data_IF_202167391871
#
_entry.id   IF_202167391871
#
_cell.length_a   1.000
_cell.length_b   1.000
_cell.length_c   1.000
_cell.angle_alpha   90.00
_cell.angle_beta   90.00
_cell.angle_gamma   90.00
#
_symmetry.space_group_name_H-M   'P 1'
#
loop_
_entity.id
_entity.type
_entity.pdbx_description
1 polymer ?
2 polymer ?
3 non-polymer ?
4 water ?
#
# COMPACT_ATOMS: atom_id res chain seq x y z
N UNK A 1 -20.59 14.80 12.04
CA UNK A 1 -19.97 15.86 11.23
C UNK A 1 -18.47 15.95 11.50
N UNK A 2 -17.69 15.42 10.57
CA UNK A 2 -16.27 15.18 10.80
C UNK A 2 -15.39 16.40 10.60
N UNK A 3 -14.23 16.43 11.28
CA UNK A 3 -13.32 17.57 11.14
C UNK A 3 -12.80 17.68 9.71
N UNK A 4 -12.52 18.90 9.30
CA UNK A 4 -12.13 19.18 7.92
C UNK A 4 -10.80 19.91 7.85
N UNK A 5 -9.79 19.23 7.31
CA UNK A 5 -8.49 19.85 7.07
C UNK A 5 -8.46 20.37 5.63
N UNK A 6 -8.03 21.62 5.45
CA UNK A 6 -8.05 22.23 4.13
C UNK A 6 -6.65 22.44 3.55
N UNK A 7 -6.51 22.12 2.27
CA UNK A 7 -5.27 22.40 1.56
C UNK A 7 -5.54 22.83 0.12
N UNK A 8 -4.76 23.78 -0.36
CA UNK A 8 -4.84 24.21 -1.75
C UNK A 8 -3.46 24.12 -2.38
N UNK A 9 -3.43 23.80 -3.67
CA UNK A 9 -2.18 23.75 -4.40
C UNK A 9 -1.87 25.15 -4.93
N UNK A 10 -2.90 25.98 -5.03
CA UNK A 10 -2.73 27.35 -5.50
C UNK A 10 -1.91 28.18 -4.53
N UNK A 11 -0.64 28.39 -4.85
CA UNK A 11 0.24 29.15 -3.99
C UNK A 11 0.95 28.26 -2.99
N UNK A 12 0.69 26.97 -3.08
CA UNK A 12 1.30 25.98 -2.19
C UNK A 12 2.78 26.27 -1.93
N UNK A 13 3.23 25.98 -0.71
CA UNK A 13 4.63 26.09 -0.37
C UNK A 13 5.05 24.87 0.42
N UNK A 14 6.35 24.73 0.65
CA UNK A 14 6.86 23.61 1.42
C UNK A 14 6.36 23.71 2.86
N UNK A 15 6.10 24.93 3.31
CA UNK A 15 5.61 25.17 4.67
C UNK A 15 4.11 24.88 4.82
N UNK A 16 3.32 25.38 3.86
CA UNK A 16 1.88 25.17 3.92
C UNK A 16 1.56 23.69 3.79
N UNK A 17 2.34 23.00 2.97
CA UNK A 17 2.17 21.55 2.81
C UNK A 17 2.49 20.82 4.11
N UNK A 18 3.56 21.25 4.77
CA UNK A 18 3.99 20.63 6.01
C UNK A 18 2.94 20.83 7.11
N UNK A 19 2.54 22.08 7.32
CA UNK A 19 1.49 22.38 8.28
C UNK A 19 0.26 21.53 8.01
N UNK A 20 -0.07 21.37 6.73
CA UNK A 20 -1.20 20.54 6.33
C UNK A 20 -1.06 19.10 6.82
N UNK A 21 0.01 18.43 6.37
CA UNK A 21 0.25 17.04 6.76
C UNK A 21 0.31 16.89 8.27
N UNK A 22 0.98 17.84 8.92
CA UNK A 22 1.11 17.82 10.37
C UNK A 22 -0.26 17.84 11.04
N UNK A 23 -1.13 18.72 10.54
CA UNK A 23 -2.48 18.82 11.07
C UNK A 23 -3.26 17.55 10.79
N UNK A 24 -2.95 16.90 9.67
CA UNK A 24 -3.61 15.66 9.32
C UNK A 24 -3.18 14.50 10.24
N UNK A 25 -1.87 14.42 10.52
CA UNK A 25 -1.38 13.41 11.45
C UNK A 25 -2.00 13.63 12.82
N UNK A 26 -2.21 14.89 13.18
CA UNK A 26 -2.76 15.24 14.48
C UNK A 26 -4.22 14.88 14.64
N UNK A 27 -4.97 14.92 13.55
CA UNK A 27 -6.39 14.58 13.61
C UNK A 27 -6.63 13.08 13.55
N UNK A 28 -5.68 12.36 12.96
CA UNK A 28 -5.76 10.91 12.90
C UNK A 28 -5.56 10.26 14.26
N UNK A 29 -4.61 10.80 15.03
CA UNK A 29 -4.19 10.18 16.27
C UNK A 29 -4.42 11.06 17.49
N UNK A 30 -5.08 10.50 18.49
CA UNK A 30 -5.18 11.15 19.78
C UNK A 30 -3.77 11.33 20.32
N UNK A 31 -2.92 10.34 20.05
CA UNK A 31 -1.55 10.34 20.54
C UNK A 31 -1.41 9.52 21.80
N UNK A 32 -2.50 8.87 22.20
CA UNK A 32 -2.50 8.05 23.41
C UNK A 32 -1.60 6.83 23.25
N UNK A 33 -1.61 6.26 22.05
CA UNK A 33 -0.87 5.03 21.79
C UNK A 33 0.41 5.30 21.02
N UNK A 34 1.53 5.33 21.73
CA UNK A 34 2.84 5.50 21.10
C UNK A 34 3.77 4.36 21.49
N UNK A 35 4.26 3.63 20.49
CA UNK A 35 5.14 2.52 20.75
C UNK A 35 6.46 2.71 20.02
N UNK A 36 7.56 2.60 20.77
CA UNK A 36 8.89 2.85 20.25
C UNK A 36 8.94 4.20 19.52
N UNK A 37 8.29 5.20 20.11
CA UNK A 37 8.28 6.57 19.61
C UNK A 37 7.41 6.80 18.38
N UNK A 38 6.71 5.76 17.94
CA UNK A 38 5.83 5.89 16.79
C UNK A 38 4.36 5.71 17.16
N UNK A 39 3.55 6.75 16.93
CA UNK A 39 2.12 6.75 17.26
C UNK A 39 1.35 5.67 16.51
N UNK A 40 0.45 4.98 17.20
CA UNK A 40 -0.41 4.00 16.57
C UNK A 40 -1.82 4.57 16.33
N UNK A 41 -2.36 4.31 15.15
CA UNK A 41 -3.69 4.78 14.80
C UNK A 41 -4.71 4.04 15.67
N UNK A 42 -5.88 4.66 15.90
CA UNK A 42 -6.94 4.06 16.70
C UNK A 42 -7.35 2.68 16.18
N UNK A 43 -7.84 1.83 17.08
CA UNK A 43 -8.28 0.49 16.73
C UNK A 43 -9.67 0.49 16.09
N UNK A 44 -9.83 -0.31 15.04
CA UNK A 44 -11.03 -0.28 14.23
C UNK A 44 -12.25 -0.94 14.89
N UNK A 45 -12.02 -2.03 15.63
CA UNK A 45 -13.13 -2.79 16.20
C UNK A 45 -13.96 -2.00 17.22
N UNK A 46 -13.28 -1.28 18.13
CA UNK A 46 -13.97 -0.56 19.18
C UNK A 46 -14.50 0.81 18.76
N UNK A 47 -13.87 1.41 17.76
CA UNK A 47 -14.08 2.82 17.42
C UNK A 47 -15.52 3.22 17.10
N UNK A 48 -16.05 4.20 17.86
CA UNK A 48 -17.35 4.83 17.57
C UNK A 48 -17.34 5.54 16.21
N UNK A 49 -18.42 5.34 15.45
CA UNK A 49 -18.51 5.86 14.09
C UNK A 49 -18.32 7.38 13.98
N UNK A 50 -18.64 8.10 15.05
CA UNK A 50 -18.48 9.56 15.07
C UNK A 50 -17.03 10.01 15.26
N UNK A 51 -16.12 9.05 15.39
CA UNK A 51 -14.70 9.34 15.53
C UNK A 51 -13.88 8.63 14.45
N UNK A 52 -14.58 8.04 13.49
CA UNK A 52 -13.95 7.15 12.52
C UNK A 52 -13.35 7.89 11.33
N UNK A 53 -13.91 9.04 10.99
CA UNK A 53 -13.48 9.71 9.76
C UNK A 53 -12.93 11.13 9.92
N UNK A 54 -12.17 11.53 8.91
CA UNK A 54 -11.61 12.87 8.82
C UNK A 54 -11.74 13.33 7.38
N UNK A 55 -12.14 14.57 7.19
CA UNK A 55 -12.32 15.10 5.85
C UNK A 55 -11.16 15.99 5.45
N UNK A 56 -10.68 15.81 4.22
CA UNK A 56 -9.65 16.68 3.68
C UNK A 56 -10.21 17.41 2.45
N UNK A 57 -10.30 18.73 2.53
CA UNK A 57 -10.83 19.50 1.40
C UNK A 57 -9.70 20.10 0.58
N UNK A 58 -9.59 19.65 -0.67
CA UNK A 58 -8.52 20.10 -1.55
C UNK A 58 -9.01 21.14 -2.55
N UNK A 59 -8.16 22.11 -2.85
CA UNK A 59 -8.46 23.13 -3.85
C UNK A 59 -7.24 23.36 -4.74
N UNK A 60 -7.47 24.01 -5.87
CA UNK A 60 -6.41 24.37 -6.79
C UNK A 60 -6.68 25.75 -7.36
N UNK A 61 -5.81 26.22 -8.25
CA UNK A 61 -5.96 27.56 -8.81
C UNK A 61 -7.22 27.70 -9.65
N UNK A 62 -7.62 26.62 -10.32
CA UNK A 62 -8.85 26.61 -11.10
C UNK A 62 -10.05 26.91 -10.19
N UNK A 63 -9.80 26.85 -8.88
CA UNK A 63 -10.84 27.00 -7.88
C UNK A 63 -11.89 25.89 -7.97
N UNK A 64 -11.42 24.70 -8.32
CA UNK A 64 -12.22 23.51 -8.22
C UNK A 64 -11.94 22.88 -6.87
N UNK A 65 -12.83 22.04 -6.39
CA UNK A 65 -12.67 21.49 -5.05
C UNK A 65 -13.35 20.15 -4.85
N UNK A 66 -12.62 19.23 -4.22
CA UNK A 66 -13.20 17.96 -3.79
C UNK A 66 -12.84 17.72 -2.32
N UNK A 67 -13.69 16.97 -1.63
CA UNK A 67 -13.41 16.62 -0.25
C UNK A 67 -13.15 15.12 -0.15
N UNK A 68 -11.93 14.76 0.24
CA UNK A 68 -11.59 13.36 0.47
C UNK A 68 -11.96 12.94 1.89
N UNK A 69 -12.33 11.68 2.06
CA UNK A 69 -12.54 11.12 3.39
C UNK A 69 -11.43 10.12 3.72
N UNK A 70 -10.79 10.31 4.86
CA UNK A 70 -9.73 9.42 5.31
C UNK A 70 -10.22 8.56 6.47
N UNK A 71 -9.80 7.30 6.48
CA UNK A 71 -10.12 6.41 7.59
C UNK A 71 -9.13 6.61 8.73
N UNK A 72 -9.64 7.04 9.87
CA UNK A 72 -8.80 7.35 11.02
C UNK A 72 -7.94 6.15 11.45
N UNK A 73 -8.29 4.96 10.97
CA UNK A 73 -7.64 3.75 11.45
C UNK A 73 -6.52 3.31 10.51
N UNK A 74 -6.54 3.82 9.29
CA UNK A 74 -5.52 3.50 8.31
C UNK A 74 -4.99 4.72 7.57
N UNK A 75 -5.75 5.80 7.64
CA UNK A 75 -5.36 7.09 7.04
C UNK A 75 -5.52 7.09 5.53
N UNK A 76 -6.16 6.06 5.00
CA UNK A 76 -6.34 5.92 3.56
C UNK A 76 -7.57 6.69 3.09
N UNK A 77 -7.54 7.11 1.83
CA UNK A 77 -8.73 7.66 1.20
C UNK A 77 -9.74 6.53 1.01
N UNK A 78 -10.96 6.73 1.48
CA UNK A 78 -12.00 5.72 1.36
C UNK A 78 -13.08 6.17 0.39
N UNK A 79 -13.01 7.45 0.02
CA UNK A 79 -13.97 8.04 -0.89
C UNK A 79 -13.83 9.54 -0.91
N UNK A 80 -14.58 10.21 -1.79
CA UNK A 80 -14.52 11.65 -1.86
C UNK A 80 -15.85 12.23 -2.33
N UNK A 81 -16.08 13.50 -1.98
CA UNK A 81 -17.23 14.22 -2.52
C UNK A 81 -16.79 15.26 -3.54
N UNK A 82 -17.60 15.42 -4.56
CA UNK A 82 -17.46 16.51 -5.52
C UNK A 82 -18.87 16.96 -5.90
N UNK A 83 -19.19 18.21 -5.57
CA UNK A 83 -20.51 18.75 -5.84
C UNK A 83 -21.59 18.01 -5.06
N UNK A 84 -22.60 17.51 -5.77
CA UNK A 84 -23.70 16.80 -5.13
C UNK A 84 -23.60 15.28 -5.34
N UNK A 85 -22.37 14.79 -5.48
CA UNK A 85 -22.13 13.36 -5.68
C UNK A 85 -20.97 12.88 -4.82
N UNK A 86 -21.13 11.68 -4.25
CA UNK A 86 -20.09 11.10 -3.42
C UNK A 86 -19.73 9.69 -3.92
N UNK A 87 -18.44 9.34 -3.84
CA UNK A 87 -17.95 8.09 -4.40
C UNK A 87 -17.04 7.37 -3.39
N UNK A 88 -17.21 6.05 -3.27
CA UNK A 88 -16.42 5.26 -2.33
C UNK A 88 -15.85 3.98 -2.95
N UNK A 89 -14.63 3.62 -2.54
CA UNK A 89 -14.04 2.35 -2.94
C UNK A 89 -14.85 1.18 -2.38
N UNK A 90 -14.70 0.02 -3.00
CA UNK A 90 -15.30 -1.19 -2.48
C UNK A 90 -14.59 -1.56 -1.18
N UNK A 91 -15.33 -1.56 -0.06
CA UNK A 91 -14.78 -1.93 1.25
C UNK A 91 -14.63 -3.44 1.38
N UNK A 92 -13.53 -3.89 2.00
CA UNK A 92 -13.24 -5.31 2.11
C UNK A 92 -14.28 -6.08 2.92
N UNK A 93 -14.69 -5.54 4.06
CA UNK A 93 -15.66 -6.20 4.92
C UNK A 93 -17.04 -5.52 4.96
N UNK A 94 -17.95 -6.11 5.72
CA UNK A 94 -19.31 -5.58 5.81
C UNK A 94 -19.41 -4.48 6.86
N UNK A 95 -18.63 -4.62 7.93
CA UNK A 95 -18.60 -3.62 8.99
C UNK A 95 -18.22 -2.25 8.42
N UNK A 96 -17.24 -2.25 7.53
CA UNK A 96 -16.78 -1.01 6.92
C UNK A 96 -17.79 -0.45 5.92
N UNK A 97 -18.58 -1.33 5.31
CA UNK A 97 -19.63 -0.91 4.40
C UNK A 97 -20.61 -0.01 5.15
N UNK A 98 -21.07 -0.52 6.29
CA UNK A 98 -21.95 0.22 7.17
C UNK A 98 -21.43 1.62 7.47
N UNK A 99 -20.22 1.68 8.02
CA UNK A 99 -19.63 2.95 8.46
C UNK A 99 -19.64 4.01 7.37
N UNK A 100 -19.38 3.59 6.13
CA UNK A 100 -19.34 4.50 4.99
C UNK A 100 -20.63 5.31 4.84
N UNK A 101 -21.74 4.71 5.28
CA UNK A 101 -23.05 5.32 5.13
C UNK A 101 -23.20 6.62 5.91
N UNK A 102 -22.22 6.92 6.76
CA UNK A 102 -22.27 8.12 7.59
C UNK A 102 -21.47 9.28 7.02
N UNK A 103 -20.85 9.06 5.86
CA UNK A 103 -20.08 10.09 5.18
C UNK A 103 -20.93 10.82 4.14
N UNK A 104 -20.71 12.12 4.03
CA UNK A 104 -21.44 12.94 3.06
C UNK A 104 -22.90 12.54 2.97
N UNK A 105 -23.59 12.56 4.10
CA UNK A 105 -24.98 12.09 4.15
C UNK A 105 -25.97 13.05 3.50
N UNK A 106 -25.48 14.13 2.90
CA UNK A 106 -26.37 15.20 2.45
C UNK A 106 -26.45 15.41 0.93
N UNK A 107 -25.57 14.76 0.16
CA UNK A 107 -25.68 14.85 -1.29
C UNK A 107 -26.59 13.77 -1.88
N UNK A 108 -27.19 14.06 -3.03
CA UNK A 108 -28.24 13.20 -3.58
C UNK A 108 -27.73 11.90 -4.20
N UNK A 109 -26.47 11.88 -4.60
CA UNK A 109 -25.93 10.73 -5.32
C UNK A 109 -24.75 10.05 -4.63
N UNK A 110 -25.02 8.88 -4.07
CA UNK A 110 -23.95 8.06 -3.50
C UNK A 110 -23.64 6.93 -4.47
N UNK A 111 -22.36 6.57 -4.57
CA UNK A 111 -21.94 5.48 -5.42
C UNK A 111 -20.82 4.66 -4.76
N UNK A 112 -20.89 3.34 -4.91
CA UNK A 112 -19.77 2.49 -4.53
C UNK A 112 -19.06 2.01 -5.80
N UNK A 113 -17.74 2.07 -5.80
CA UNK A 113 -16.97 1.61 -6.96
C UNK A 113 -16.93 0.10 -7.02
N UNK A 114 -16.66 -0.44 -8.21
CA UNK A 114 -16.57 -1.89 -8.41
C UNK A 114 -15.12 -2.35 -8.24
N UNK A 115 -14.36 -1.61 -7.45
CA UNK A 115 -12.96 -1.92 -7.22
C UNK A 115 -12.51 -1.33 -5.90
N UNK A 116 -11.48 -1.93 -5.31
CA UNK A 116 -10.92 -1.41 -4.08
C UNK A 116 -9.94 -0.31 -4.40
N UNK A 117 -9.40 0.32 -3.36
CA UNK A 117 -8.39 1.34 -3.54
C UNK A 117 -6.99 0.75 -3.45
N UNK A 118 -6.85 -0.53 -3.79
CA UNK A 118 -5.55 -1.18 -3.77
C UNK A 118 -4.73 -0.90 -5.03
N UNK A 119 -3.47 -0.54 -4.82
CA UNK A 119 -2.58 -0.11 -5.89
C UNK A 119 -2.64 -1.00 -7.15
N UNK A 120 -2.55 -2.31 -6.98
CA UNK A 120 -2.57 -3.21 -8.12
C UNK A 120 -3.81 -2.97 -9.01
N UNK A 121 -4.97 -2.83 -8.38
CA UNK A 121 -6.19 -2.57 -9.13
C UNK A 121 -6.15 -1.18 -9.75
N UNK A 122 -5.71 -0.19 -8.97
CA UNK A 122 -5.62 1.18 -9.45
C UNK A 122 -4.61 1.29 -10.59
N UNK A 123 -3.46 0.65 -10.42
CA UNK A 123 -2.42 0.68 -11.45
C UNK A 123 -2.93 0.05 -12.74
N UNK A 124 -3.70 -1.03 -12.61
CA UNK A 124 -4.28 -1.68 -13.78
C UNK A 124 -5.26 -0.75 -14.49
N UNK A 125 -6.17 -0.17 -13.74
CA UNK A 125 -7.15 0.75 -14.32
C UNK A 125 -6.49 1.94 -15.00
N UNK A 126 -5.41 2.44 -14.40
CA UNK A 126 -4.73 3.62 -14.91
C UNK A 126 -3.82 3.30 -16.11
N UNK A 127 -3.45 2.02 -16.26
CA UNK A 127 -2.55 1.63 -17.32
C UNK A 127 -1.15 2.10 -17.05
N UNK A 128 -0.81 2.21 -15.77
CA UNK A 128 0.48 2.71 -15.34
C UNK A 128 0.82 2.29 -13.92
N UNK A 129 2.06 1.87 -13.71
CA UNK A 129 2.55 1.59 -12.36
C UNK A 129 2.85 2.91 -11.67
N UNK A 130 2.92 2.87 -10.33
CA UNK A 130 3.24 4.07 -9.57
C UNK A 130 4.51 4.74 -10.07
N UNK A 131 5.56 3.95 -10.32
CA UNK A 131 6.83 4.51 -10.78
C UNK A 131 6.76 5.20 -12.16
N UNK A 132 5.58 5.27 -12.74
CA UNK A 132 5.40 5.93 -14.02
C UNK A 132 4.47 7.13 -13.91
N UNK A 133 4.06 7.43 -12.68
CA UNK A 133 3.11 8.51 -12.44
C UNK A 133 3.74 9.60 -11.56
N UNK A 134 3.96 10.77 -12.14
CA UNK A 134 4.69 11.83 -11.45
C UNK A 134 3.91 12.41 -10.28
N UNK A 135 4.62 12.82 -9.25
CA UNK A 135 4.02 13.42 -8.07
C UNK A 135 4.55 14.83 -7.89
N UNK A 136 3.82 15.65 -7.14
CA UNK A 136 4.18 17.05 -6.95
C UNK A 136 2.97 17.95 -7.06
N UNK A 137 3.18 19.25 -6.89
CA UNK A 137 2.08 20.19 -6.91
C UNK A 137 1.31 20.11 -8.22
N UNK A 138 2.04 20.14 -9.33
CA UNK A 138 1.44 20.01 -10.64
C UNK A 138 0.47 18.86 -10.71
N UNK A 139 0.97 17.61 -10.61
CA UNK A 139 0.15 16.41 -10.58
C UNK A 139 -1.05 16.53 -9.65
N UNK A 140 -0.84 17.07 -8.45
CA UNK A 140 -1.93 17.20 -7.49
C UNK A 140 -3.03 18.12 -8.02
N UNK A 141 -2.64 19.28 -8.53
CA UNK A 141 -3.62 20.23 -9.07
C UNK A 141 -4.47 19.54 -10.12
N UNK A 142 -3.86 18.57 -10.80
CA UNK A 142 -4.50 17.91 -11.92
C UNK A 142 -5.44 16.82 -11.42
N UNK A 143 -4.99 16.07 -10.43
CA UNK A 143 -5.83 15.07 -9.79
C UNK A 143 -7.13 15.73 -9.33
N UNK A 144 -7.00 16.80 -8.57
CA UNK A 144 -8.17 17.52 -8.07
C UNK A 144 -9.12 17.84 -9.22
N UNK A 145 -8.58 18.44 -10.28
CA UNK A 145 -9.40 18.78 -11.43
C UNK A 145 -10.16 17.54 -11.91
N UNK A 146 -9.43 16.45 -12.11
CA UNK A 146 -9.99 15.23 -12.68
C UNK A 146 -10.99 14.55 -11.73
N UNK A 147 -10.72 14.57 -10.43
CA UNK A 147 -11.68 14.04 -9.47
C UNK A 147 -12.99 14.82 -9.59
N UNK A 148 -12.89 16.14 -9.65
CA UNK A 148 -14.06 16.99 -9.78
C UNK A 148 -14.82 16.73 -11.07
N UNK A 149 -14.10 16.72 -12.19
CA UNK A 149 -14.73 16.59 -13.50
C UNK A 149 -15.33 15.21 -13.73
N UNK A 150 -14.98 14.26 -12.88
CA UNK A 150 -15.57 12.94 -12.94
C UNK A 150 -17.05 12.99 -12.56
N UNK A 151 -17.39 13.91 -11.66
CA UNK A 151 -18.77 14.06 -11.21
C UNK A 151 -19.59 14.87 -12.20
N UNK A 152 -18.96 15.30 -13.30
CA UNK A 152 -19.67 16.02 -14.35
C UNK A 152 -19.70 15.24 -15.66
N UNK A 153 -19.03 14.09 -15.67
CA UNK A 153 -18.93 13.26 -16.86
C UNK A 153 -17.77 13.68 -17.73
N UNK A 154 -16.75 14.27 -17.10
CA UNK A 154 -15.62 14.82 -17.82
C UNK A 154 -14.38 13.96 -17.86
N UNK A 155 -14.13 13.18 -16.82
CA UNK A 155 -12.91 12.38 -16.75
C UNK A 155 -13.20 10.89 -16.84
N UNK A 156 -12.43 10.19 -17.67
CA UNK A 156 -12.60 8.75 -17.83
C UNK A 156 -11.92 7.98 -16.70
N UNK A 157 -12.27 6.71 -16.59
CA UNK A 157 -11.80 5.86 -15.50
C UNK A 157 -10.28 5.81 -15.33
N UNK A 158 -9.53 5.73 -16.45
CA UNK A 158 -8.07 5.62 -16.32
C UNK A 158 -7.47 6.82 -15.60
N UNK A 159 -7.92 8.02 -15.96
CA UNK A 159 -7.41 9.24 -15.37
C UNK A 159 -7.84 9.38 -13.92
N UNK A 160 -9.01 8.82 -13.60
CA UNK A 160 -9.50 8.82 -12.23
C UNK A 160 -8.61 7.97 -11.33
N UNK A 161 -8.30 6.76 -11.80
CA UNK A 161 -7.41 5.86 -11.07
C UNK A 161 -6.05 6.54 -10.86
N UNK A 162 -5.50 7.08 -11.94
CA UNK A 162 -4.23 7.79 -11.87
C UNK A 162 -4.31 8.86 -10.78
N UNK A 163 -5.33 9.70 -10.87
CA UNK A 163 -5.54 10.78 -9.92
C UNK A 163 -5.65 10.27 -8.48
N UNK A 164 -6.34 9.15 -8.30
CA UNK A 164 -6.41 8.53 -6.97
C UNK A 164 -5.00 8.21 -6.49
N UNK A 165 -4.22 7.62 -7.39
CA UNK A 165 -2.85 7.22 -7.07
C UNK A 165 -2.04 8.42 -6.59
N UNK A 166 -2.23 9.56 -7.23
CA UNK A 166 -1.51 10.78 -6.87
C UNK A 166 -1.92 11.30 -5.48
N UNK A 167 -3.22 11.40 -5.25
CA UNK A 167 -3.74 11.91 -3.98
C UNK A 167 -3.42 10.99 -2.80
N UNK A 168 -3.61 9.69 -2.99
CA UNK A 168 -3.35 8.71 -1.95
C UNK A 168 -1.91 8.81 -1.44
N UNK A 169 -0.97 9.02 -2.37
CA UNK A 169 0.43 9.06 -2.00
C UNK A 169 0.79 10.41 -1.36
N UNK A 170 0.39 11.49 -2.01
CA UNK A 170 0.74 12.82 -1.52
C UNK A 170 0.04 13.15 -0.22
N UNK A 171 -0.94 12.32 0.16
CA UNK A 171 -1.71 12.58 1.38
C UNK A 171 -1.64 11.45 2.41
N UNK A 172 -2.22 10.30 2.09
CA UNK A 172 -2.19 9.14 2.98
C UNK A 172 -0.77 8.65 3.28
N UNK A 173 -0.01 8.34 2.23
CA UNK A 173 1.33 7.80 2.38
C UNK A 173 2.26 8.79 3.05
N UNK A 174 2.03 10.08 2.81
CA UNK A 174 2.86 11.12 3.39
C UNK A 174 2.54 11.26 4.87
N UNK A 175 1.30 10.96 5.24
CA UNK A 175 0.88 11.01 6.63
C UNK A 175 1.50 9.84 7.40
N UNK A 176 1.59 8.70 6.74
CA UNK A 176 2.16 7.50 7.33
C UNK A 176 3.67 7.57 7.47
N UNK A 177 4.34 8.03 6.41
CA UNK A 177 5.80 8.11 6.41
C UNK A 177 6.32 9.52 6.30
N UNK A 178 7.10 9.96 7.28
CA UNK A 178 7.80 11.22 7.20
C UNK A 178 8.79 11.21 6.02
N UNK A 179 9.37 10.05 5.75
CA UNK A 179 10.28 9.93 4.60
C UNK A 179 9.55 10.33 3.32
N UNK A 180 8.29 9.92 3.20
CA UNK A 180 7.50 10.23 2.01
C UNK A 180 7.03 11.67 2.04
N UNK A 181 6.69 12.16 3.22
CA UNK A 181 6.38 13.58 3.37
C UNK A 181 7.57 14.39 2.83
N UNK A 182 8.77 13.91 3.14
CA UNK A 182 9.99 14.59 2.74
C UNK A 182 10.19 14.57 1.24
N UNK A 183 9.75 13.47 0.62
CA UNK A 183 9.86 13.34 -0.83
C UNK A 183 8.99 14.39 -1.50
N UNK A 184 7.78 14.57 -0.98
CA UNK A 184 6.86 15.56 -1.51
C UNK A 184 7.35 16.99 -1.27
N UNK A 185 7.95 17.22 -0.10
CA UNK A 185 8.42 18.55 0.24
C UNK A 185 9.55 19.00 -0.68
N UNK A 186 10.34 18.05 -1.15
CA UNK A 186 11.46 18.34 -2.04
C UNK A 186 10.94 18.86 -3.38
N UNK A 187 10.11 18.04 -4.01
CA UNK A 187 9.24 18.53 -5.07
C UNK A 187 8.52 19.69 -4.41
N UNK A 188 7.80 20.51 -5.17
CA UNK A 188 7.18 21.71 -4.60
C UNK A 188 8.27 22.73 -4.30
N UNK A 189 9.09 22.42 -3.31
CA UNK A 189 10.19 23.31 -2.94
C UNK A 189 10.97 23.74 -4.17
N UNK A 190 11.26 22.79 -5.04
CA UNK A 190 12.01 23.06 -6.25
C UNK A 190 11.12 23.14 -7.48
N UNK A 191 9.83 22.92 -7.27
CA UNK A 191 8.86 22.99 -8.36
C UNK A 191 9.06 21.85 -9.36
N UNK A 192 9.07 20.61 -8.85
CA UNK A 192 9.32 19.44 -9.69
C UNK A 192 8.11 18.53 -9.75
N UNK A 193 8.01 17.76 -10.84
CA UNK A 193 7.19 16.56 -10.85
C UNK A 193 8.10 15.37 -11.15
N UNK A 194 8.05 14.34 -10.32
CA UNK A 194 8.75 13.10 -10.63
C UNK A 194 8.01 11.91 -10.09
N UNK A 195 8.17 10.78 -10.76
CA UNK A 195 7.59 9.54 -10.29
C UNK A 195 8.34 9.15 -9.03
N UNK A 196 7.67 8.42 -8.12
CA UNK A 196 8.36 7.94 -6.92
C UNK A 196 9.27 6.77 -7.28
N UNK A 197 10.39 6.65 -6.60
CA UNK A 197 11.35 5.57 -6.85
C UNK A 197 11.05 4.37 -5.95
N UNK A 198 11.78 3.26 -6.15
CA UNK A 198 11.66 2.05 -5.34
C UNK A 198 11.60 2.33 -3.83
N UNK A 199 12.47 3.21 -3.34
CA UNK A 199 12.55 3.45 -1.90
C UNK A 199 11.19 3.88 -1.35
N UNK A 200 10.41 4.53 -2.20
CA UNK A 200 9.08 4.99 -1.82
C UNK A 200 8.04 3.90 -2.03
N UNK A 201 7.96 3.39 -3.26
CA UNK A 201 7.03 2.31 -3.60
C UNK A 201 7.08 1.19 -2.57
N UNK A 202 8.30 0.78 -2.23
CA UNK A 202 8.49 -0.39 -1.38
C UNK A 202 7.99 -0.15 0.05
N UNK A 203 8.11 1.08 0.54
CA UNK A 203 7.56 1.43 1.84
C UNK A 203 6.04 1.40 1.82
N UNK A 204 5.45 2.02 0.80
CA UNK A 204 4.00 2.06 0.64
C UNK A 204 3.41 0.66 0.61
N UNK A 205 4.25 -0.32 0.30
CA UNK A 205 3.76 -1.70 0.16
C UNK A 205 3.92 -2.53 1.43
N UNK A 206 4.68 -2.01 2.39
CA UNK A 206 5.05 -2.79 3.56
C UNK A 206 4.61 -2.14 4.85
N UNK A 207 3.76 -1.14 4.75
CA UNK A 207 3.27 -0.42 5.93
C UNK A 207 2.60 -1.39 6.89
N UNK A 208 1.78 -2.29 6.34
CA UNK A 208 1.10 -3.30 7.13
C UNK A 208 2.07 -4.24 7.85
N UNK A 209 2.95 -4.87 7.09
CA UNK A 209 3.91 -5.82 7.67
C UNK A 209 4.84 -5.10 8.64
N UNK A 210 5.20 -3.86 8.31
CA UNK A 210 6.08 -3.07 9.18
C UNK A 210 5.43 -2.84 10.54
N UNK A 211 4.14 -2.51 10.52
CA UNK A 211 3.41 -2.25 11.76
C UNK A 211 3.40 -3.49 12.64
N UNK A 212 3.08 -4.63 12.04
CA UNK A 212 3.07 -5.89 12.76
C UNK A 212 4.45 -6.20 13.32
N UNK A 213 5.46 -6.10 12.45
CA UNK A 213 6.84 -6.40 12.83
C UNK A 213 7.30 -5.59 14.05
N UNK A 214 6.89 -4.34 14.11
CA UNK A 214 7.27 -3.47 15.22
C UNK A 214 6.46 -3.78 16.49
N UNK A 215 5.18 -4.03 16.31
CA UNK A 215 4.29 -4.23 17.45
C UNK A 215 4.44 -5.63 18.04
N UNK A 216 4.86 -6.58 17.22
CA UNK A 216 5.12 -7.94 17.70
C UNK A 216 6.60 -8.13 18.04
N UNK A 217 7.39 -7.08 17.85
CA UNK A 217 8.83 -7.16 18.04
C UNK A 217 9.20 -7.47 19.48
N UNK A 218 10.45 -7.87 19.67
CA UNK A 218 11.01 -8.07 20.99
C UNK A 218 11.83 -6.85 21.41
N UNK A 219 11.16 -5.91 22.06
CA UNK A 219 11.79 -4.64 22.42
C UNK A 219 12.38 -3.96 21.19
N UNK A 220 11.74 -4.14 20.05
CA UNK A 220 12.19 -3.53 18.81
C UNK A 220 12.67 -4.52 17.76
N UNK A 221 13.36 -5.57 18.19
CA UNK A 221 13.88 -6.58 17.28
C UNK A 221 12.74 -7.36 16.60
N UNK A 222 12.74 -7.36 15.27
CA UNK A 222 11.72 -8.04 14.49
C UNK A 222 11.86 -9.55 14.60
N UNK A 223 10.72 -10.24 14.68
CA UNK A 223 10.72 -11.70 14.61
C UNK A 223 11.33 -12.13 13.29
N UNK A 224 10.96 -11.42 12.21
CA UNK A 224 11.56 -11.66 10.90
C UNK A 224 11.60 -10.37 10.09
N UNK A 225 12.62 -10.24 9.22
CA UNK A 225 12.95 -9.05 8.44
C UNK A 225 11.86 -8.56 7.49
N UNK A 226 11.86 -7.26 7.23
CA UNK A 226 11.03 -6.71 6.15
C UNK A 226 11.90 -6.32 4.96
N UNK A 227 11.52 -6.82 3.79
CA UNK A 227 12.26 -6.53 2.56
C UNK A 227 11.96 -5.12 2.06
N UNK A 228 12.99 -4.29 1.97
CA UNK A 228 12.84 -2.96 1.39
C UNK A 228 13.77 -2.75 0.19
N UNK A 229 13.57 -1.65 -0.51
CA UNK A 229 14.42 -1.32 -1.66
C UNK A 229 14.99 0.10 -1.56
N UNK A 230 16.23 0.25 -1.98
CA UNK A 230 16.86 1.56 -2.00
C UNK A 230 16.41 2.32 -3.24
N UNK A 231 16.84 3.58 -3.37
CA UNK A 231 16.46 4.40 -4.52
C UNK A 231 16.77 3.70 -5.83
N UNK A 232 17.86 2.96 -5.87
CA UNK A 232 18.30 2.29 -7.09
C UNK A 232 17.67 0.92 -7.26
N UNK A 233 16.76 0.58 -6.34
CA UNK A 233 16.03 -0.68 -6.40
C UNK A 233 16.80 -1.90 -5.94
N UNK A 234 17.94 -1.67 -5.29
CA UNK A 234 18.69 -2.76 -4.69
C UNK A 234 17.97 -3.25 -3.42
N UNK A 235 17.81 -4.56 -3.30
CA UNK A 235 17.05 -5.14 -2.20
C UNK A 235 17.83 -5.16 -0.90
N UNK A 236 17.14 -4.88 0.21
CA UNK A 236 17.74 -5.01 1.53
C UNK A 236 16.69 -5.32 2.60
N UNK A 237 17.15 -5.51 3.83
CA UNK A 237 16.27 -5.97 4.91
C UNK A 237 16.41 -5.16 6.20
N UNK A 238 15.29 -4.94 6.87
CA UNK A 238 15.28 -4.28 8.16
C UNK A 238 14.80 -5.25 9.24
N UNK A 239 15.49 -5.27 10.38
CA UNK A 239 15.22 -6.23 11.45
C UNK A 239 14.82 -5.55 12.76
N UNK A 240 14.97 -4.23 12.81
CA UNK A 240 14.87 -3.50 14.07
C UNK A 240 14.15 -2.15 13.89
N UNK A 241 13.32 -1.78 14.86
CA UNK A 241 12.54 -0.55 14.76
C UNK A 241 13.39 0.72 14.84
N UNK A 242 14.48 0.64 15.60
CA UNK A 242 15.29 1.83 15.88
C UNK A 242 15.79 2.54 14.61
N UNK A 243 15.86 1.81 13.51
CA UNK A 243 16.36 2.38 12.25
C UNK A 243 15.22 2.96 11.42
N UNK A 244 13.99 2.68 11.80
CA UNK A 244 12.83 3.17 11.06
C UNK A 244 12.22 4.41 11.68
N UNK A 245 12.73 4.80 12.85
CA UNK A 245 12.16 5.93 13.59
C UNK A 245 12.02 7.21 12.76
N UNK A 246 13.06 7.56 11.99
CA UNK A 246 12.95 8.77 11.17
C UNK A 246 12.07 8.56 9.94
N UNK A 247 11.82 7.30 9.60
CA UNK A 247 11.13 6.95 8.36
C UNK A 247 9.61 6.98 8.49
N UNK A 248 9.10 6.26 9.48
CA UNK A 248 7.66 6.04 9.62
C UNK A 248 7.04 6.94 10.67
N UNK A 249 5.91 7.56 10.31
CA UNK A 249 5.26 8.52 11.21
C UNK A 249 4.03 7.97 11.93
N UNK A 250 3.38 6.97 11.33
CA UNK A 250 2.16 6.37 11.88
C UNK A 250 2.15 4.87 11.66
N UNK A 251 1.54 4.14 12.59
CA UNK A 251 1.35 2.71 12.44
C UNK A 251 -0.13 2.35 12.48
N UNK A 252 -0.55 1.45 11.61
CA UNK A 252 -1.87 0.85 11.71
C UNK A 252 -1.88 -0.07 12.93
N UNK A 253 -2.99 -0.06 13.66
CA UNK A 253 -3.11 -0.90 14.84
C UNK A 253 -3.07 -2.38 14.45
N UNK A 254 -2.16 -3.13 15.07
CA UNK A 254 -2.08 -4.57 14.83
C UNK A 254 -2.29 -5.35 16.13
N UNK A 255 -1.45 -5.07 17.13
CA UNK A 255 -1.56 -5.77 18.40
C UNK A 255 -1.96 -4.79 19.50
N UNK A 256 -2.33 -5.34 20.65
CA UNK A 256 -2.51 -4.54 21.85
C UNK A 256 -1.13 -4.20 22.39
N UNK A 257 -0.99 -3.01 23.01
CA UNK A 257 0.29 -2.61 23.61
C UNK A 257 0.78 -3.64 24.61
N UNK A 258 2.08 -3.96 24.56
CA UNK A 258 2.70 -4.94 25.48
C UNK A 258 3.06 -4.29 26.81
N UNK A 259 2.31 -4.63 27.87
CA UNK A 259 2.52 -4.03 29.19
C UNK A 259 3.92 -4.28 29.74
N UNK B 1 -10.79 -14.97 4.79
CA UNK B 1 -11.02 -16.18 4.01
C UNK B 1 -10.23 -16.16 2.71
N UNK B 2 -8.96 -16.52 2.80
CA UNK B 2 -8.08 -16.58 1.63
C UNK B 2 -7.16 -17.78 1.77
N UNK B 3 -7.14 -18.64 0.75
CA UNK B 3 -6.31 -19.84 0.80
C UNK B 3 -5.28 -19.92 -0.32
N UNK B 4 -4.14 -20.55 0.00
CA UNK B 4 -3.06 -20.70 -0.96
C UNK B 4 -2.74 -22.18 -1.17
N UNK B 5 -2.54 -22.56 -2.43
CA UNK B 5 -2.30 -23.96 -2.78
C UNK B 5 -1.06 -24.08 -3.66
N UNK B 6 -0.15 -24.97 -3.28
CA UNK B 6 1.15 -25.07 -3.96
C UNK B 6 1.35 -26.39 -4.70
N UNK B 7 1.29 -26.33 -6.02
CA UNK B 7 1.59 -27.49 -6.84
C UNK B 7 3.00 -27.38 -7.42
N UNK B 8 3.60 -28.53 -7.72
CA UNK B 8 4.97 -28.56 -8.20
C UNK B 8 5.94 -28.97 -7.11
N UNK B 12 12.42 -34.52 -6.50
CA UNK B 12 13.85 -34.30 -6.45
C UNK B 12 14.45 -34.00 -7.83
N UNK B 13 15.14 -32.87 -7.93
CA UNK B 13 15.74 -32.43 -9.19
C UNK B 13 17.27 -32.49 -9.15
N UNK B 14 17.88 -32.72 -10.30
CA UNK B 14 19.34 -32.76 -10.41
C UNK B 14 19.89 -31.36 -10.66
N UNK B 15 21.18 -31.19 -10.40
CA UNK B 15 21.82 -29.88 -10.52
C UNK B 15 21.81 -29.36 -11.96
N UNK B 16 21.33 -28.14 -12.13
CA UNK B 16 21.29 -27.51 -13.44
C UNK B 16 20.02 -27.82 -14.19
N UNK B 17 19.11 -28.54 -13.54
CA UNK B 17 17.82 -28.87 -14.13
C UNK B 17 16.80 -27.77 -13.89
N UNK B 18 15.59 -27.97 -14.42
CA UNK B 18 14.53 -26.98 -14.26
C UNK B 18 13.39 -27.49 -13.38
N UNK B 19 12.53 -26.57 -12.95
CA UNK B 19 11.40 -26.92 -12.10
C UNK B 19 10.40 -25.77 -12.03
N UNK B 20 9.12 -26.10 -11.98
CA UNK B 20 8.06 -25.10 -11.98
C UNK B 20 7.13 -25.21 -10.78
N UNK B 21 6.94 -24.11 -10.07
CA UNK B 21 6.06 -24.07 -8.91
C UNK B 21 4.88 -23.14 -9.16
N UNK B 22 3.69 -23.56 -8.73
CA UNK B 22 2.50 -22.75 -8.92
C UNK B 22 1.81 -22.45 -7.59
N UNK B 23 1.09 -21.33 -7.57
CA UNK B 23 0.32 -20.93 -6.40
C UNK B 23 -0.99 -20.29 -6.83
N UNK B 24 -2.10 -20.94 -6.51
CA UNK B 24 -3.42 -20.42 -6.85
C UNK B 24 -4.06 -19.80 -5.61
N UNK B 25 -4.88 -18.79 -5.82
CA UNK B 25 -5.58 -18.13 -4.73
C UNK B 25 -7.08 -18.15 -4.99
N UNK B 26 -7.87 -18.15 -3.92
CA UNK B 26 -9.32 -18.15 -4.02
C UNK B 26 -9.96 -17.62 -2.75
N UNK B 27 -11.19 -17.12 -2.88
CA UNK B 27 -11.93 -16.61 -1.75
C UNK B 27 -11.57 -15.18 -1.36
N UNK B 28 -12.59 -14.32 -1.31
CA UNK B 28 -12.43 -12.93 -0.86
C UNK B 28 -11.09 -12.31 -1.18
N UNK B 29 -10.67 -12.42 -2.44
CA UNK B 29 -9.40 -11.86 -2.88
C UNK B 29 -9.58 -10.64 -3.77
N UNK B 30 -10.71 -9.94 -3.58
CA UNK B 30 -11.02 -8.80 -4.43
C UNK B 30 -9.90 -7.75 -4.49
N UNK B 31 -9.34 -7.40 -3.33
CA UNK B 31 -8.26 -6.42 -3.30
C UNK B 31 -6.87 -7.06 -3.18
N UNK B 32 -6.77 -8.32 -3.59
CA UNK B 32 -5.48 -9.01 -3.59
C UNK B 32 -4.44 -8.21 -4.36
N UNK B 33 -3.30 -7.94 -3.74
CA UNK B 33 -2.21 -7.27 -4.41
C UNK B 33 -1.13 -8.25 -4.86
N UNK B 34 0.09 -8.06 -4.35
CA UNK B 34 1.23 -8.85 -4.80
C UNK B 34 1.17 -10.32 -4.40
N UNK B 35 1.88 -11.14 -5.15
CA UNK B 35 2.04 -12.56 -4.85
C UNK B 35 3.46 -12.97 -5.19
N UNK B 36 4.06 -13.82 -4.37
CA UNK B 36 5.43 -14.21 -4.61
C UNK B 36 5.88 -15.46 -3.87
N UNK B 37 7.19 -15.74 -3.95
CA UNK B 37 7.77 -16.94 -3.36
C UNK B 37 8.92 -16.64 -2.44
N UNK B 38 8.82 -17.12 -1.19
CA UNK B 38 9.93 -17.07 -0.25
C UNK B 38 10.48 -18.48 -0.06
N UNK B 39 11.67 -18.58 0.54
CA UNK B 39 12.27 -19.88 0.81
C UNK B 39 13.08 -19.86 2.09
N UNK B 40 13.22 -21.01 2.71
CA UNK B 40 14.04 -21.13 3.90
C UNK B 40 14.79 -22.46 3.93
N UNK B 41 16.12 -22.37 3.96
CA UNK B 41 16.95 -23.53 4.22
C UNK B 41 17.07 -23.67 5.73
N UNK B 42 16.73 -24.84 6.27
CA UNK B 42 16.68 -25.07 7.71
C UNK B 42 17.82 -24.37 8.46
N UNK B 43 17.47 -23.65 9.52
CA UNK B 43 18.46 -23.01 10.37
C UNK B 43 18.99 -21.69 9.82
N UNK B 44 18.67 -21.40 8.57
CA UNK B 44 19.14 -20.16 7.95
C UNK B 44 18.14 -19.02 8.13
N UNK B 45 17.33 -18.77 7.10
CA UNK B 45 16.35 -17.68 7.19
C UNK B 45 15.49 -17.56 5.92
N UNK B 46 14.31 -16.98 6.07
CA UNK B 46 13.43 -16.74 4.94
C UNK B 46 14.03 -15.68 4.02
N UNK B 47 14.06 -15.99 2.72
CA UNK B 47 14.54 -15.05 1.72
C UNK B 47 13.49 -14.86 0.67
N UNK B 48 13.11 -13.61 0.41
CA UNK B 48 12.32 -13.33 -0.78
C UNK B 48 13.06 -13.89 -1.98
N UNK B 49 12.33 -14.57 -2.86
CA UNK B 49 12.89 -15.09 -4.09
C UNK B 49 12.41 -14.24 -5.25
N UNK B 50 11.09 -14.18 -5.39
CA UNK B 50 10.46 -13.37 -6.41
C UNK B 50 9.04 -13.00 -5.99
N UNK B 51 8.52 -11.94 -6.56
CA UNK B 51 7.10 -11.61 -6.43
C UNK B 51 6.67 -10.78 -7.62
N UNK B 52 5.36 -10.67 -7.81
CA UNK B 52 4.82 -9.98 -8.95
C UNK B 52 3.45 -9.41 -8.62
N UNK B 53 3.22 -8.17 -9.01
CA UNK B 53 1.92 -7.54 -8.78
C UNK B 53 1.01 -7.79 -9.97
N UNK B 54 -0.29 -7.88 -9.71
CA UNK B 54 -1.27 -8.06 -10.79
C UNK B 54 -1.05 -7.02 -11.87
N UNK B 55 -0.39 -5.92 -11.50
CA UNK B 55 -0.13 -4.82 -12.42
C UNK B 55 1.19 -5.00 -13.18
N UNK B 56 1.90 -6.09 -12.92
CA UNK B 56 3.08 -6.46 -13.69
C UNK B 56 4.43 -6.06 -13.13
N UNK B 57 4.46 -5.53 -11.91
CA UNK B 57 5.73 -5.21 -11.27
C UNK B 57 6.39 -6.46 -10.71
N UNK B 58 7.56 -6.81 -11.26
CA UNK B 58 8.28 -8.01 -10.83
C UNK B 58 9.51 -7.68 -10.00
N UNK B 59 9.69 -8.43 -8.91
CA UNK B 59 10.90 -8.34 -8.11
C UNK B 59 11.65 -9.67 -8.12
N UNK B 60 12.97 -9.61 -7.96
CA UNK B 60 13.80 -10.81 -7.97
C UNK B 60 14.97 -10.67 -7.01
N UNK B 61 15.20 -11.68 -6.19
CA UNK B 61 16.43 -11.75 -5.42
C UNK B 61 17.60 -11.77 -6.39
N UNK B 62 18.71 -11.17 -6.00
CA UNK B 62 19.90 -11.15 -6.83
C UNK B 62 20.31 -12.57 -7.21
N UNK B 63 20.30 -13.46 -6.22
CA UNK B 63 20.77 -14.83 -6.40
C UNK B 63 20.15 -15.56 -7.59
N UNK B 64 18.87 -15.28 -7.86
CA UNK B 64 18.15 -16.04 -8.87
C UNK B 64 17.89 -15.29 -10.17
N UNK B 65 18.44 -14.08 -10.29
CA UNK B 65 18.28 -13.32 -11.52
C UNK B 65 18.89 -14.08 -12.70
N UNK B 66 18.15 -14.16 -13.80
CA UNK B 66 18.62 -14.87 -14.97
C UNK B 66 18.50 -16.38 -14.84
N UNK B 67 17.97 -16.83 -13.71
CA UNK B 67 17.74 -18.26 -13.49
C UNK B 67 16.27 -18.57 -13.29
N UNK B 68 15.61 -17.82 -12.42
CA UNK B 68 14.20 -18.02 -12.16
C UNK B 68 13.34 -16.98 -12.88
N UNK B 69 12.18 -17.40 -13.36
CA UNK B 69 11.21 -16.49 -13.95
C UNK B 69 9.88 -16.66 -13.24
N UNK B 70 9.33 -15.56 -12.76
CA UNK B 70 8.02 -15.59 -12.10
C UNK B 70 6.95 -15.03 -13.03
N UNK B 71 5.88 -15.78 -13.22
CA UNK B 71 4.77 -15.32 -14.04
C UNK B 71 3.48 -15.29 -13.23
N UNK B 72 2.58 -14.40 -13.63
CA UNK B 72 1.28 -14.29 -12.97
C UNK B 72 0.14 -14.33 -13.97
N UNK B 73 -0.86 -15.15 -13.70
CA UNK B 73 -2.08 -15.18 -14.49
C UNK B 73 -3.22 -14.58 -13.67
N UNK B 74 -3.66 -13.38 -14.05
CA UNK B 74 -4.72 -12.69 -13.33
C UNK B 74 -6.06 -13.37 -13.45
N UNK B 75 -6.35 -13.92 -14.63
CA UNK B 75 -7.63 -14.56 -14.90
C UNK B 75 -8.00 -15.56 -13.82
N UNK B 76 -7.02 -16.31 -13.35
CA UNK B 76 -7.25 -17.33 -12.33
C UNK B 76 -6.46 -17.09 -11.04
N UNK B 77 -6.03 -15.84 -10.85
CA UNK B 77 -5.32 -15.45 -9.63
C UNK B 77 -4.21 -16.44 -9.23
N UNK B 78 -3.36 -16.77 -10.19
CA UNK B 78 -2.33 -17.78 -9.97
C UNK B 78 -0.95 -17.24 -10.30
N UNK B 79 0.05 -17.78 -9.63
CA UNK B 79 1.44 -17.39 -9.84
C UNK B 79 2.34 -18.58 -10.11
N UNK B 80 3.27 -18.41 -11.05
CA UNK B 80 4.17 -19.49 -11.43
C UNK B 80 5.62 -19.12 -11.17
N UNK B 81 6.45 -20.14 -10.91
CA UNK B 81 7.88 -19.93 -10.76
C UNK B 81 8.66 -20.92 -11.61
N UNK B 82 9.27 -20.42 -12.67
CA UNK B 82 10.10 -21.23 -13.55
C UNK B 82 11.54 -21.17 -13.07
N UNK B 83 12.05 -22.32 -12.63
CA UNK B 83 13.37 -22.37 -11.99
C UNK B 83 14.36 -23.16 -12.83
N UNK B 84 15.26 -22.46 -13.50
CA UNK B 84 16.26 -23.09 -14.34
C UNK B 84 17.66 -22.93 -13.79
N UNK B 85 18.56 -23.84 -14.17
CA UNK B 85 19.94 -23.82 -13.70
C UNK B 85 20.00 -23.99 -12.20
N UNK B 86 19.19 -24.91 -11.68
CA UNK B 86 19.14 -25.14 -10.23
C UNK B 86 20.50 -25.49 -9.65
N UNK B 87 20.79 -24.91 -8.48
CA UNK B 87 22.00 -25.22 -7.74
C UNK B 87 21.62 -25.86 -6.42
N UNK B 88 22.54 -26.64 -5.83
CA UNK B 88 22.28 -27.20 -4.50
C UNK B 88 21.93 -26.11 -3.50
N UNK B 89 22.41 -24.89 -3.73
CA UNK B 89 22.14 -23.77 -2.83
C UNK B 89 20.67 -23.36 -2.85
N UNK B 90 19.93 -23.82 -3.85
CA UNK B 90 18.51 -23.49 -3.98
C UNK B 90 17.67 -24.44 -3.14
N UNK B 91 18.31 -25.47 -2.59
CA UNK B 91 17.61 -26.44 -1.77
C UNK B 91 17.02 -25.77 -0.53
N UNK B 92 15.71 -25.91 -0.35
CA UNK B 92 15.01 -25.23 0.72
C UNK B 92 13.53 -25.51 0.65
N UNK B 93 12.82 -25.17 1.73
CA UNK B 93 11.36 -25.20 1.71
C UNK B 93 10.90 -23.89 1.09
N UNK B 94 10.12 -23.98 0.02
CA UNK B 94 9.64 -22.79 -0.67
C UNK B 94 8.21 -22.45 -0.24
N UNK B 95 7.99 -21.18 0.07
CA UNK B 95 6.67 -20.74 0.52
C UNK B 95 6.07 -19.72 -0.43
N UNK B 96 4.84 -19.99 -0.86
CA UNK B 96 4.05 -19.02 -1.59
C UNK B 96 3.64 -17.93 -0.59
N UNK B 97 3.40 -16.73 -1.10
CA UNK B 97 2.99 -15.62 -0.25
C UNK B 97 2.07 -14.66 -0.98
N UNK B 98 1.04 -14.19 -0.29
CA UNK B 98 0.10 -13.26 -0.88
C UNK B 98 -0.20 -12.10 0.05
N UNK B 99 -0.31 -10.92 -0.53
CA UNK B 99 -0.61 -9.72 0.22
C UNK B 99 -1.79 -9.01 -0.45
N UNK B 100 -2.64 -8.37 0.34
CA UNK B 100 -3.77 -7.66 -0.21
C UNK B 100 -4.39 -6.70 0.79
N UNK B 101 -5.40 -5.96 0.33
CA UNK B 101 -6.08 -4.98 1.16
C UNK B 101 -6.56 -3.81 0.35
N UNK B 102 -7.77 -3.34 0.65
CA UNK B 102 -8.32 -2.20 -0.07
C UNK B 102 -7.80 -0.87 0.49
N UNK B 103 -7.44 -0.87 1.77
CA UNK B 103 -7.03 0.36 2.45
C UNK B 103 -5.53 0.47 2.69
N UNK B 104 -4.81 -0.62 2.47
CA UNK B 104 -3.36 -0.59 2.32
C UNK B 104 -2.86 -1.86 1.67
N UNK B 105 -1.73 -1.75 0.98
CA UNK B 105 -1.21 -2.83 0.15
C UNK B 105 -1.23 -4.18 0.85
N UNK B 106 -0.78 -4.20 2.10
CA UNK B 106 -0.59 -5.46 2.82
C UNK B 106 -1.43 -5.53 4.09
N UNK B 107 -2.75 -5.40 3.95
CA UNK B 107 -3.65 -5.51 5.10
C UNK B 107 -3.68 -6.96 5.60
N UNK B 108 -3.58 -7.91 4.69
CA UNK B 108 -3.38 -9.31 5.07
C UNK B 108 -2.08 -9.85 4.46
N UNK B 109 -1.49 -10.83 5.14
CA UNK B 109 -0.19 -11.36 4.76
C UNK B 109 -0.20 -12.88 4.91
N UNK B 110 -0.77 -13.55 3.91
CA UNK B 110 -0.98 -14.99 3.99
C UNK B 110 0.17 -15.83 3.41
N UNK B 111 0.43 -16.96 4.06
CA UNK B 111 1.52 -17.84 3.68
C UNK B 111 1.02 -19.22 3.31
N UNK B 112 1.72 -19.88 2.40
CA UNK B 112 1.42 -21.25 2.04
C UNK B 112 2.05 -22.21 3.03
N UNK B 113 1.74 -23.49 2.91
CA UNK B 113 2.28 -24.49 3.82
C UNK B 113 3.70 -24.91 3.43
N UNK B 114 4.09 -24.59 2.20
CA UNK B 114 5.45 -24.84 1.75
C UNK B 114 5.65 -26.16 1.01
N UNK B 115 6.57 -26.13 0.04
CA UNK B 115 6.94 -27.31 -0.73
C UNK B 115 8.45 -27.48 -0.75
N UNK B 116 8.93 -28.67 -0.38
CA UNK B 116 10.36 -28.94 -0.33
C UNK B 116 10.99 -29.02 -1.72
N UNK B 117 12.15 -28.40 -1.88
CA UNK B 117 12.91 -28.51 -3.12
C UNK B 117 14.33 -28.94 -2.83
N UNK B 118 14.73 -30.07 -3.41
CA UNK B 118 16.04 -30.68 -3.15
C UNK B 118 16.87 -30.78 -4.43
N UNK B 119 18.10 -30.26 -4.38
CA UNK B 119 18.95 -30.22 -5.57
C UNK B 119 20.22 -31.07 -5.43
N UNK B 120 20.97 -31.18 -6.52
CA UNK B 120 22.19 -32.01 -6.60
C UNK B 120 21.84 -33.49 -6.74
#
# INVERSE_FOLDING_TARGET
QYPIINFTTAGATVQSYTNFIRAVRGRLTTGADVRHEIPVLPNRVGLPINQRFILVELSNHAELSVTLALDVTNAYVVGYRAGNSAYFFHPDNQEDAEAITHLFTDNQNRYTFAFGGNYDRLEQLAGNLRENIELGNGPLEEAISALYYYSTGGTQLPTLARSFIICIQMISEAARFQYIEGEMRTRIRYNRRSAPDPSVITLENSWGRLSTAIQESNQGAFASPIQLQRRNGSKFSVYDVSILIPIIALMVYRCAPPP
QVQLVETGGGGLVQAGGSLRLSCAASGSISSLNAMGWYRQAPGKERELVADISASGRTNYADSVKGRFTISRDNAKNTVSLQMNSLKPEDTAVYYCNAVGGTYYYDEYDYWGQGTQVTVS
#
